data_IF_480772734779
#
_entry.id   IF_480772734779
#
_cell.length_a   1.000
_cell.length_b   1.000
_cell.length_c   1.000
_cell.angle_alpha   90.00
_cell.angle_beta   90.00
_cell.angle_gamma   90.00
#
_symmetry.space_group_name_H-M   'P 1'
#
loop_
_entity.id
_entity.type
_entity.pdbx_description
1 polymer ?
#
# COMPACT_ATOMS: atom_id res chain seq x y z
N UNK A 1 4.93 23.03 -2.12
CA UNK A 1 5.03 22.13 -3.48
C UNK A 1 3.40 21.15 -3.37
N UNK A 2 2.29 21.50 -4.25
CA UNK A 2 1.29 20.39 -3.94
C UNK A 2 1.85 19.27 -3.96
N UNK A 3 1.51 18.41 -2.52
CA UNK A 3 1.66 17.08 -2.45
C UNK A 3 0.94 15.90 -3.13
N UNK A 4 0.96 15.35 -4.49
CA UNK A 4 0.14 14.75 -5.36
C UNK A 4 0.24 13.21 -4.28
N UNK A 5 -0.79 13.23 -3.48
CA UNK A 5 -0.82 12.38 -2.98
C UNK A 5 -2.05 11.32 -3.75
N UNK A 6 -1.80 9.75 -3.81
CA UNK A 6 -2.34 8.89 -4.63
C UNK A 6 -3.30 8.22 -3.63
N UNK A 7 -4.77 8.31 -4.04
CA UNK A 7 -6.04 7.66 -3.93
C UNK A 7 -5.71 6.11 -3.17
N UNK A 8 -5.28 5.77 -2.85
CA UNK A 8 -5.39 3.99 -1.79
C UNK A 8 -6.48 3.47 -1.30
N UNK A 9 -7.46 3.07 -2.36
CA UNK A 9 -8.73 2.52 -1.64
C UNK A 9 -7.98 0.83 -1.35
N UNK A 10 -9.35 0.70 0.16
CA UNK A 10 -9.17 -0.37 0.55
C UNK A 10 -10.51 -1.56 -0.05
N UNK A 11 -10.70 -2.70 0.74
CA UNK A 11 -11.77 -3.55 0.41
C UNK A 11 -12.22 -4.28 1.92
N UNK A 12 -12.94 -4.25 2.04
CA UNK A 12 -13.65 -5.03 3.24
C UNK A 12 -13.17 -6.31 3.46
N UNK A 13 -12.88 -7.33 2.66
CA UNK A 13 -11.37 -8.28 3.27
C UNK A 13 -10.18 -7.67 3.89
N UNK A 14 -9.75 -6.47 3.24
CA UNK A 14 -8.46 -5.58 4.04
C UNK A 14 -9.15 -5.08 5.59
N UNK A 15 -10.15 -4.81 5.67
CA UNK A 15 -10.64 -3.62 6.96
C UNK A 15 -11.07 -5.27 7.66
N UNK A 16 -11.20 -6.08 7.26
CA UNK A 16 -11.57 -7.45 8.72
C UNK A 16 -10.27 -7.80 8.89
N UNK A 17 -9.27 -7.83 7.57
CA UNK A 17 -7.80 -8.83 8.30
C UNK A 17 -7.09 -7.80 8.89
N UNK A 18 -7.46 -6.34 9.00
CA UNK A 18 -6.87 -5.05 9.60
C UNK A 18 -7.07 -4.84 10.69
N UNK A 19 -8.47 -5.12 11.07
CA UNK A 19 -8.77 -4.97 12.52
C UNK A 19 -8.40 -6.65 13.52
N UNK A 20 -8.25 -7.54 12.59
CA UNK A 20 -7.39 -8.54 13.80
C UNK A 20 -5.92 -8.79 13.74
N UNK A 21 -5.21 -7.58 13.41
CA UNK A 21 -3.99 -7.29 13.91
C UNK A 21 -3.67 -6.53 15.05
N UNK A 22 -2.58 -6.67 15.64
CA UNK A 22 -2.12 -6.17 16.92
C UNK A 22 -1.84 -4.98 16.72
N UNK A 23 -1.64 -3.47 17.82
CA UNK A 23 -1.16 -2.40 17.86
C UNK A 23 0.26 -2.15 17.11
N UNK A 24 0.89 -2.86 17.26
CA UNK A 24 2.34 -3.06 16.78
C UNK A 24 2.55 -3.20 15.31
N UNK A 25 1.63 -4.30 14.47
CA UNK A 25 1.34 -4.80 13.27
C UNK A 25 0.80 -3.48 12.68
N UNK A 26 -0.50 -3.35 13.19
CA UNK A 26 -1.00 -2.06 12.40
C UNK A 26 -0.51 -0.72 11.89
N UNK A 27 0.88 -0.50 13.07
CA UNK A 27 1.23 0.34 12.59
C UNK A 27 2.94 0.01 11.67
N UNK A 28 3.31 -1.09 11.84
CA UNK A 28 4.30 -1.33 10.52
C UNK A 28 3.51 -0.75 9.01
N UNK A 29 2.18 -1.86 9.00
CA UNK A 29 1.47 -1.95 7.94
C UNK A 29 0.92 -0.44 7.16
N UNK A 30 0.39 0.59 8.69
CA UNK A 30 0.50 2.07 8.46
C UNK A 30 1.69 2.87 7.64
N UNK A 31 2.52 2.47 8.17
CA UNK A 31 3.56 3.14 7.73
C UNK A 31 4.10 2.79 6.02
N UNK A 32 3.46 1.83 5.83
CA UNK A 32 3.62 1.20 4.23
C UNK A 32 2.37 1.89 4.00
N UNK A 33 1.39 1.57 3.86
CA UNK A 33 0.13 2.42 3.29
C UNK A 33 0.67 4.09 3.04
N UNK A 34 1.06 4.48 3.72
CA UNK A 34 1.67 6.09 4.00
C UNK A 34 2.49 6.21 2.86
N UNK A 35 3.42 5.57 2.53
CA UNK A 35 4.79 5.92 1.96
C UNK A 35 4.10 5.24 0.22
N UNK A 36 2.76 3.67 0.04
CA UNK A 36 1.96 4.17 -0.60
C UNK A 36 1.18 4.98 -1.19
N UNK A 37 0.61 6.11 -0.79
CA UNK A 37 -0.32 7.61 -0.73
C UNK A 37 0.91 8.02 -1.61
N UNK A 38 2.38 8.29 -0.80
CA UNK A 38 3.26 9.29 -1.35
C UNK A 38 3.70 9.55 -2.59
N UNK A 39 4.08 7.95 -3.06
CA UNK A 39 5.04 7.19 -3.94
C UNK A 39 4.25 6.52 -5.12
N UNK A 40 3.00 5.87 -4.76
CA UNK A 40 1.80 5.51 -5.47
C UNK A 40 2.86 4.04 -6.44
N UNK A 41 1.76 3.83 -7.76
CA UNK A 41 3.00 2.67 -8.11
C UNK A 41 4.28 3.09 -8.41
N UNK A 42 5.17 3.74 -7.94
CA UNK A 42 6.86 4.05 -8.03
C UNK A 42 7.44 3.97 -6.39
N UNK A 43 6.87 3.11 -5.01
CA UNK A 43 6.91 2.65 -4.26
C UNK A 43 8.06 1.50 -4.18
N UNK A 44 9.13 1.39 -4.17
CA UNK A 44 10.70 1.15 -4.84
C UNK A 44 10.34 0.24 -3.65
N UNK A 45 11.12 -1.06 -3.53
CA UNK A 45 11.75 -2.09 -2.57
C UNK A 45 12.66 -1.57 -1.93
N UNK A 46 12.32 -2.54 -0.39
CA UNK A 46 11.72 -4.03 -0.09
C UNK A 46 10.12 -3.30 -0.08
N UNK A 47 9.60 -2.26 -0.18
CA UNK A 47 8.36 -2.30 -0.09
C UNK A 47 7.07 -2.38 -0.53
N UNK A 48 7.88 -2.33 -2.14
CA UNK A 48 6.78 -3.03 -3.10
C UNK A 48 8.12 -3.35 -4.26
N UNK A 49 7.75 -4.66 -5.01
CA UNK A 49 8.09 -5.44 -5.48
C UNK A 49 7.42 -5.82 -6.71
N UNK A 50 7.88 -5.90 -8.00
CA UNK A 50 7.36 -5.94 -9.26
C UNK A 50 6.32 -7.63 -9.22
N UNK A 51 4.99 -7.67 -8.97
CA UNK A 51 4.53 -9.28 -9.27
C UNK A 51 4.82 -9.67 -10.76
N UNK A 52 5.70 -10.73 -11.05
CA UNK A 52 5.93 -11.23 -12.20
C UNK A 52 5.07 -12.07 -12.79
N UNK A 53 4.06 -11.59 -14.01
CA UNK A 53 3.42 -12.55 -14.33
C UNK A 53 1.96 -11.55 -14.69
N UNK A 54 1.85 -10.16 -13.97
CA UNK A 54 0.71 -9.44 -14.91
C UNK A 54 1.12 -8.95 -15.91
N UNK A 55 0.13 -9.24 -16.85
CA UNK A 55 -0.17 -9.03 -18.30
C UNK A 55 0.15 -7.09 -18.42
N UNK A 56 1.17 -6.88 -18.37
CA UNK A 56 0.98 -5.29 -19.02
C UNK A 56 -0.26 -4.62 -20.14
N UNK A 57 -1.31 -4.61 -20.09
CA UNK A 57 -1.91 -4.03 -21.30
C UNK A 57 -1.12 -2.91 -21.23
N UNK A 58 -0.26 -3.02 -23.03
CA UNK A 58 0.30 -1.46 -23.12
C UNK A 58 -0.51 -1.28 -24.23
#
# INVERSE_FOLDING_TARGET
MPSIEWNVEYTEEFESWWVSLDEEEQIDIAAVVGLLEEKGPHLPYPYSSDVKGTKRLS
#
